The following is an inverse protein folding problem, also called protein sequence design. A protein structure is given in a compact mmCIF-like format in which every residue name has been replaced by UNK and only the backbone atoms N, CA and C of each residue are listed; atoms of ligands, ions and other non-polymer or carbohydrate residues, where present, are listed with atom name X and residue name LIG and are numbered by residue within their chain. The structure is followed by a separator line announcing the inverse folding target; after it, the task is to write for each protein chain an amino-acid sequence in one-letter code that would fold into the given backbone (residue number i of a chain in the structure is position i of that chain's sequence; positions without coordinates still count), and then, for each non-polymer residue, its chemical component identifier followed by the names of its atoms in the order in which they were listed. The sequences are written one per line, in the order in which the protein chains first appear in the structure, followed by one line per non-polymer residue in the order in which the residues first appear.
data_IF_426787644294
#
_entry.id   IF_426787644294
#
_cell.length_a   1.000
_cell.length_b   1.000
_cell.length_c   1.000
_cell.angle_alpha   90.00
_cell.angle_beta   90.00
_cell.angle_gamma   90.00
#
_symmetry.space_group_name_H-M   'P 1'
#
loop_
_entity.id
_entity.type
_entity.pdbx_description
1 polymer ?
#
# COMPACT_ATOMS: atom_id res chain seq x y z
N UNK A 1 -3.52 -18.66 7.04
CA UNK A 1 -4.63 -17.57 6.03
C UNK A 1 -3.71 -16.35 6.55
N UNK A 2 -3.20 -15.37 6.13
CA UNK A 2 -2.89 -14.56 6.92
C UNK A 2 -3.71 -13.04 6.74
N UNK A 3 -4.69 -13.28 7.36
CA UNK A 3 -6.12 -12.28 7.28
C UNK A 3 -6.00 -10.98 7.33
N UNK A 4 -4.99 -10.12 7.77
CA UNK A 4 -4.81 -8.57 7.64
C UNK A 4 -4.13 -8.61 6.31
N UNK A 5 -3.70 -8.90 5.66
CA UNK A 5 -3.10 -8.67 4.26
C UNK A 5 -4.01 -9.24 3.41
N UNK A 6 -5.17 -10.09 3.29
CA UNK A 6 -5.97 -10.23 2.71
C UNK A 6 -7.48 -9.37 2.34
N UNK A 7 -7.36 -8.74 4.21
CA UNK A 7 -8.03 -7.39 4.15
C UNK A 7 -7.85 -6.24 2.93
N UNK A 8 -6.42 -5.86 3.21
CA UNK A 8 -5.99 -4.50 2.86
C UNK A 8 -6.04 -5.41 1.06
N UNK A 9 -5.70 -6.56 0.63
CA UNK A 9 -5.54 -6.12 -1.03
C UNK A 9 -6.79 -6.17 -1.58
N UNK A 10 -8.32 -6.46 -0.60
CA UNK A 10 -9.18 -6.48 -0.73
C UNK A 10 -10.02 -4.96 -0.91
N UNK A 11 -9.51 -4.17 -0.05
CA UNK A 11 -10.09 -2.78 0.11
C UNK A 11 -8.98 -2.11 -0.96
N UNK A 12 -7.53 -2.46 -1.15
CA UNK A 12 -6.96 -1.77 -2.29
C UNK A 12 -7.65 -2.33 -3.84
N UNK A 13 -8.55 -3.55 -3.69
CA UNK A 13 -8.66 -3.36 -5.18
C UNK A 13 -10.67 -2.94 -5.29
N UNK A 14 -10.87 -2.17 -4.21
CA UNK A 14 -12.21 -1.51 -4.11
C UNK A 14 -11.55 -0.04 -5.08
N UNK A 15 -10.76 0.40 -4.11
CA UNK A 15 -9.64 1.70 -4.57
C UNK A 15 -9.31 1.65 -5.98
N UNK A 16 -8.79 0.99 -6.37
CA UNK A 16 -8.16 0.56 -7.66
C UNK A 16 -9.59 0.51 -8.74
N UNK A 17 -10.88 0.03 -8.10
CA UNK A 17 -12.20 0.42 -9.09
C UNK A 17 -12.60 1.45 -9.24
N UNK A 18 -12.56 2.67 -7.63
CA UNK A 18 -13.36 3.78 -7.68
C UNK A 18 -11.98 4.32 -9.09
N UNK A 19 -11.09 4.51 -9.13
CA UNK A 19 -10.34 5.06 -10.07
C UNK A 19 -10.86 4.62 -10.96
N UNK A 20 -11.00 3.63 -11.53
CA UNK A 20 -11.96 3.32 -12.63
C UNK A 20 -12.95 3.90 -13.13
N UNK A 21 -13.68 4.17 -12.08
CA UNK A 21 -14.56 4.98 -12.30
C UNK A 21 -14.78 6.39 -12.31
N UNK A 22 -13.74 6.86 -12.17
CA UNK A 22 -12.90 8.35 -12.09
C UNK A 22 -12.51 8.61 -13.64
N UNK A 23 -11.81 7.75 -13.91
CA UNK A 23 -11.33 7.62 -15.64
C UNK A 23 -12.60 7.77 -16.18
N UNK A 24 -13.54 6.91 -16.05
CA UNK A 24 -14.70 6.94 -16.77
C UNK A 24 -15.81 8.02 -17.04
N UNK A 25 -15.49 8.92 -15.92
CA UNK A 25 -16.40 10.08 -15.85
C UNK A 25 -15.73 11.18 -15.83
N UNK A 26 -14.58 11.44 -16.47
CA UNK A 26 -13.29 12.17 -16.52
C UNK A 26 -12.80 13.03 -15.29
N UNK A 27 -13.00 12.45 -14.27
CA UNK A 27 -12.85 13.64 -13.30
C UNK A 27 -11.39 13.11 -12.36
N UNK A 28 -10.60 14.09 -12.99
CA UNK A 28 -9.05 13.62 -12.77
C UNK A 28 -8.71 14.22 -11.70
N UNK A 29 -9.52 15.27 -10.72
CA UNK A 29 -9.10 15.56 -9.10
C UNK A 29 -9.16 14.50 -8.22
N UNK A 30 -10.82 13.82 -8.61
CA UNK A 30 -11.04 12.41 -7.58
C UNK A 30 -9.75 11.40 -7.89
N UNK A 31 -9.44 11.34 -9.35
CA UNK A 31 -8.28 10.14 -9.26
C UNK A 31 -7.00 10.29 -8.65
N UNK A 32 -6.64 11.59 -8.93
CA UNK A 32 -5.80 12.14 -8.07
C UNK A 32 -5.71 11.62 -6.55
N UNK A 33 -6.50 12.16 -5.84
CA UNK A 33 -7.05 11.93 -4.54
C UNK A 33 -7.13 10.74 -4.27
N UNK A 34 -7.83 9.77 -4.80
CA UNK A 34 -7.98 8.56 -4.62
C UNK A 34 -6.08 7.69 -5.03
N UNK A 35 -5.85 8.05 -5.76
CA UNK A 35 -4.12 7.76 -6.02
C UNK A 35 -3.28 7.75 -5.14
N UNK A 36 -3.03 9.04 -3.99
CA UNK A 36 -2.27 9.48 -3.28
C UNK A 36 -2.72 9.42 -2.07
N UNK A 37 -4.08 9.58 -1.28
CA UNK A 37 -4.32 9.20 0.06
C UNK A 37 -4.73 8.00 0.66
N UNK A 38 -4.78 6.99 -0.79
CA UNK A 38 -5.49 5.88 -0.42
C UNK A 38 -4.85 4.21 -1.18
N UNK A 39 -4.72 4.59 -2.57
CA UNK A 39 -3.79 3.36 -3.35
C UNK A 39 -2.53 3.49 -3.26
N UNK A 40 -1.58 4.30 -3.00
CA UNK A 40 -0.58 4.34 -2.64
C UNK A 40 0.44 3.89 -1.65
N UNK A 41 -0.65 4.44 -0.49
CA UNK A 41 -0.42 4.06 1.09
C UNK A 41 -0.82 2.37 1.22
N UNK A 42 -1.63 2.00 0.51
CA UNK A 42 -2.53 0.74 0.54
C UNK A 42 -1.47 -0.66 0.11
N UNK A 43 -0.71 0.32 -1.09
CA UNK A 43 0.46 -0.69 -1.91
C UNK A 43 1.30 -0.60 -1.05
N UNK A 44 1.85 0.37 -0.44
CA UNK A 44 3.00 0.68 0.30
C UNK A 44 3.04 -0.37 1.55
N UNK A 45 2.27 -0.17 2.51
CA UNK A 45 1.65 -1.23 3.31
C UNK A 45 1.61 -2.68 3.37
N UNK A 46 0.84 -2.95 2.30
CA UNK A 46 1.02 -4.42 1.87
C UNK A 46 2.16 -5.04 1.80
N UNK A 47 3.32 -4.25 0.82
CA UNK A 47 4.68 -4.41 0.22
C UNK A 47 5.32 -4.66 2.15
N UNK A 48 5.13 -3.32 2.51
CA UNK A 48 6.01 -3.55 4.17
C UNK A 48 5.38 -4.57 4.62
N UNK A 49 4.52 -5.24 5.05
CA UNK A 49 4.03 -6.42 5.49
C UNK A 49 4.49 -7.91 4.83
N UNK A 50 4.66 -7.87 2.68
CA UNK A 50 5.26 -8.80 2.45
C UNK A 50 6.23 -8.71 2.95
N UNK A 51 7.31 -8.08 2.89
CA UNK A 51 8.70 -8.16 3.42
C UNK A 51 8.94 -8.14 4.73
N UNK A 52 8.02 -7.77 5.72
CA UNK A 52 8.06 -8.04 7.05
C UNK A 52 7.87 -9.97 7.65
N UNK A 53 6.65 -10.38 6.56
CA UNK A 53 6.73 -12.19 6.54
C UNK A 53 7.45 -12.89 5.44
N UNK A 54 7.77 -12.27 4.53
CA UNK A 54 8.98 -13.04 3.89
C UNK A 54 10.95 -12.77 4.82
N UNK A 55 10.96 -11.92 5.42
CA UNK A 55 12.41 -12.29 6.34
C UNK A 55 13.24 -11.43 5.34
N UNK A 56 12.71 -10.61 4.27
CA UNK A 56 13.77 -9.58 3.60
C UNK A 56 14.20 -8.41 3.95
N UNK A 57 13.55 -7.79 5.65
CA UNK A 57 14.18 -6.94 5.90
C UNK A 57 15.94 -6.82 6.64
N UNK A 58 16.44 -6.61 5.78
CA UNK A 58 17.98 -6.72 6.15
C UNK A 58 17.79 -5.13 6.95
N UNK A 59 18.00 -5.73 8.00
CA UNK A 59 17.98 -4.71 9.46
C UNK A 59 19.75 -4.96 9.05
N UNK A 60 20.47 -3.26 8.62
CA UNK A 60 22.07 -3.25 8.84
C UNK A 60 22.48 -4.01 9.97
N UNK A 61 22.75 -5.04 10.20
CA UNK A 61 23.86 -5.21 11.75
C UNK A 61 24.53 -4.37 12.32
N UNK A 62 24.08 -2.98 12.73
CA UNK A 62 24.68 -2.32 13.57
C UNK A 62 24.28 -0.52 13.37
N UNK A 63 22.88 -0.74 14.65
CA UNK A 63 23.09 0.48 14.99
C UNK A 63 24.56 1.19 15.97
N UNK A 64 25.42 1.78 15.27
CA UNK A 64 26.86 1.80 15.95
C UNK A 64 25.99 2.77 17.29
N UNK A 65 26.04 2.19 18.35
CA UNK A 65 26.00 2.90 19.59
C UNK A 65 26.95 4.21 19.65
N UNK A 66 26.48 5.47 19.44
CA UNK A 66 27.05 6.54 19.31
C UNK A 66 27.47 6.47 20.98
N UNK A 67 28.72 6.24 21.43
CA UNK A 67 29.18 6.71 22.71
C UNK A 67 29.40 8.07 22.81
#
# INVERSE_FOLDING_TARGET
MNYPINLLKTTLREAEDAQLLCIKSYNKEDYKKIQKEVVTPLKTTIKLIEMAVENKINYPDRIEDYE
#
